data_IF_969093967726
#
_entry.id   IF_969093967726
#
_cell.length_a   1.000
_cell.length_b   1.000
_cell.length_c   1.000
_cell.angle_alpha   90.00
_cell.angle_beta   90.00
_cell.angle_gamma   90.00
#
_symmetry.space_group_name_H-M   'P 1'
#
loop_
_entity.id
_entity.type
_entity.pdbx_description
1 polymer ?
#
# COMPACT_ATOMS: atom_id res chain seq x y z
N UNK A 1 -4.04 3.28 45.04
CA UNK A 1 -4.46 2.80 43.92
C UNK A 1 -4.87 4.40 42.80
N UNK A 2 -3.64 5.17 42.52
CA UNK A 2 -4.23 6.83 41.80
C UNK A 2 -3.03 6.53 41.14
N UNK A 3 -2.52 6.18 39.94
CA UNK A 3 -1.25 6.32 38.92
C UNK A 3 -1.64 5.67 37.71
N UNK A 4 -2.49 4.61 37.34
CA UNK A 4 -3.40 4.66 35.68
C UNK A 4 -4.04 5.41 35.59
N UNK A 5 -4.27 6.66 35.93
CA UNK A 5 -5.44 7.60 35.57
C UNK A 5 -4.44 8.79 34.84
N UNK A 6 -2.76 8.83 35.40
CA UNK A 6 -2.49 10.16 34.68
C UNK A 6 -1.73 9.61 33.77
N UNK A 7 -1.24 8.05 33.88
CA UNK A 7 -0.84 7.80 32.59
C UNK A 7 -1.27 7.64 31.05
N UNK A 8 -2.10 7.29 31.32
CA UNK A 8 -3.53 7.43 29.89
C UNK A 8 -3.34 8.48 29.61
N UNK A 9 -4.01 9.57 30.39
CA UNK A 9 -3.75 11.42 29.95
C UNK A 9 -2.73 11.70 29.63
N UNK A 10 -1.55 11.61 29.88
CA UNK A 10 -0.15 11.52 29.15
C UNK A 10 -0.01 10.77 27.08
N UNK A 11 -0.37 9.75 27.74
CA UNK A 11 -0.38 8.71 26.19
C UNK A 11 -1.37 9.47 25.31
N UNK A 12 -2.54 9.45 25.41
CA UNK A 12 -3.76 10.21 24.51
C UNK A 12 -3.30 11.38 24.14
N UNK A 13 -2.35 12.50 25.20
CA UNK A 13 -1.43 13.80 24.59
C UNK A 13 -0.50 13.73 23.51
N UNK A 14 0.42 12.29 23.52
CA UNK A 14 1.17 12.10 22.54
C UNK A 14 0.77 11.62 21.58
N UNK A 15 -0.34 11.14 21.40
CA UNK A 15 -0.66 10.08 20.27
C UNK A 15 -1.59 11.13 19.57
N UNK A 16 -2.07 12.44 20.13
CA UNK A 16 -2.89 13.45 19.23
C UNK A 16 -1.83 14.33 18.97
N UNK A 17 -0.81 14.86 19.47
CA UNK A 17 0.28 15.40 18.77
C UNK A 17 0.97 14.44 17.53
N UNK A 18 1.32 13.28 17.66
CA UNK A 18 1.72 12.44 16.60
C UNK A 18 1.26 12.55 15.34
N UNK A 19 -0.23 12.00 15.41
CA UNK A 19 -1.28 12.36 14.39
C UNK A 19 -1.49 13.54 13.84
N UNK A 20 -1.31 14.90 14.83
CA UNK A 20 -0.78 16.09 14.13
C UNK A 20 0.00 16.65 13.49
N UNK A 21 1.23 15.83 13.38
CA UNK A 21 2.64 15.74 13.30
C UNK A 21 2.51 15.05 11.73
N UNK A 22 1.68 13.99 11.62
CA UNK A 22 1.53 13.20 10.43
C UNK A 22 0.63 13.60 9.79
N UNK A 23 -0.65 14.72 10.39
CA UNK A 23 -1.39 15.22 9.37
C UNK A 23 -0.99 16.62 8.49
N UNK A 24 -0.42 17.50 9.27
CA UNK A 24 0.84 18.38 8.62
C UNK A 24 2.18 18.16 7.69
N UNK A 25 2.69 16.76 7.93
CA UNK A 25 3.40 16.30 7.08
C UNK A 25 2.70 15.72 5.97
N UNK A 26 1.31 15.24 5.65
CA UNK A 26 0.48 14.78 4.56
C UNK A 26 -0.14 16.45 3.69
N UNK A 27 0.04 17.07 4.25
CA UNK A 27 0.02 18.65 3.58
C UNK A 27 1.08 19.05 3.55
N UNK A 28 2.53 18.84 3.75
CA UNK A 28 3.85 18.95 3.15
C UNK A 28 3.67 18.35 1.94
N UNK A 29 2.75 17.16 1.69
CA UNK A 29 3.79 16.02 0.46
C UNK A 29 2.41 16.30 -0.82
N UNK A 30 1.01 16.96 -0.46
CA UNK A 30 0.81 17.89 -1.53
C UNK A 30 1.33 19.29 -1.69
N UNK A 31 1.67 19.85 -0.83
CA UNK A 31 2.23 21.12 -1.28
C UNK A 31 3.28 21.11 -2.37
N UNK A 32 4.18 20.30 -1.55
CA UNK A 32 5.61 20.10 -2.17
C UNK A 32 6.48 18.99 -1.93
N UNK A 33 5.40 17.91 -2.52
CA UNK A 33 5.99 16.62 -2.36
C UNK A 33 7.33 16.10 -1.07
N UNK A 34 7.49 14.93 -0.93
CA UNK A 34 8.81 14.51 -0.19
C UNK A 34 9.96 15.54 0.06
N UNK A 35 10.08 16.13 -1.21
CA UNK A 35 11.55 17.40 -0.62
C UNK A 35 10.83 18.59 -0.21
N UNK A 36 9.45 19.13 -0.01
CA UNK A 36 8.58 20.20 1.10
C UNK A 36 8.85 19.66 2.42
N UNK A 37 9.31 18.51 2.34
CA UNK A 37 8.48 18.27 4.03
C UNK A 37 9.83 19.20 4.98
N UNK A 38 9.15 19.81 6.16
CA UNK A 38 10.07 20.19 6.89
C UNK A 38 9.56 20.01 8.42
N UNK A 39 10.32 19.13 9.57
CA UNK A 39 10.27 19.43 10.41
C UNK A 39 9.92 20.80 11.36
N UNK A 40 10.68 21.97 11.05
CA UNK A 40 10.73 23.09 11.51
C UNK A 40 9.15 24.05 11.12
N UNK A 41 8.68 23.75 10.24
CA UNK A 41 7.47 24.14 9.26
C UNK A 41 6.20 23.35 10.08
N UNK A 42 6.27 22.22 10.47
CA UNK A 42 5.45 21.62 11.04
C UNK A 42 5.29 22.12 13.08
N UNK A 43 6.68 22.52 13.30
CA UNK A 43 7.08 22.59 14.91
C UNK A 43 6.57 24.52 14.50
N UNK A 44 6.44 24.88 14.29
CA UNK A 44 5.63 26.64 13.55
C UNK A 44 3.99 26.18 13.81
N UNK A 45 3.74 25.68 12.60
CA UNK A 45 2.20 25.10 12.52
C UNK A 45 1.56 24.28 13.61
N UNK A 46 2.36 23.51 14.53
CA UNK A 46 1.43 23.27 15.66
C UNK A 46 2.19 24.29 16.86
N UNK A 47 2.32 25.88 16.80
CA UNK A 47 2.60 26.59 17.75
C UNK A 47 3.94 25.88 19.03
N UNK A 48 4.71 25.05 18.87
CA UNK A 48 5.50 24.41 19.62
C UNK A 48 6.99 25.07 18.85
N UNK A 49 8.08 24.95 19.91
CA UNK A 49 9.48 24.88 19.71
C UNK A 49 9.95 23.68 19.03
N UNK A 50 11.02 23.67 17.91
CA UNK A 50 11.20 23.04 17.21
C UNK A 50 12.26 21.82 18.14
N UNK A 51 12.71 22.34 19.02
CA UNK A 51 13.13 20.73 19.78
C UNK A 51 12.14 20.49 20.96
N UNK A 52 10.81 20.32 20.72
CA UNK A 52 9.83 19.56 21.40
C UNK A 52 9.39 18.96 20.24
N UNK A 53 8.99 19.44 18.97
CA UNK A 53 8.32 18.37 17.75
C UNK A 53 9.47 16.98 17.87
N UNK A 54 10.93 17.54 17.88
CA UNK A 54 12.26 16.48 17.45
C UNK A 54 11.81 15.01 18.59
N UNK A 55 11.71 15.22 20.35
CA UNK A 55 11.54 14.42 20.99
C UNK A 55 9.86 13.00 20.46
N UNK A 56 8.91 13.98 18.96
CA UNK A 56 7.97 12.75 18.51
C UNK A 56 8.87 12.51 17.45
N UNK A 57 9.08 13.67 16.34
CA UNK A 57 10.03 13.22 15.02
C UNK A 57 11.28 13.34 15.21
N UNK A 58 12.29 12.28 15.53
CA UNK A 58 13.51 12.58 15.49
C UNK A 58 14.57 13.17 14.48
N UNK A 59 14.40 13.13 13.39
CA UNK A 59 14.49 13.79 11.61
C UNK A 59 13.75 13.67 10.81
N UNK A 60 14.02 14.44 9.51
CA UNK A 60 13.56 14.45 8.21
C UNK A 60 12.58 12.66 8.40
N UNK A 61 13.78 11.66 8.02
CA UNK A 61 13.55 10.58 7.35
C UNK A 61 12.85 9.79 8.76
N UNK A 62 12.77 10.38 10.34
CA UNK A 62 11.84 9.55 10.94
C UNK A 62 10.65 10.63 10.43
N UNK A 63 10.53 11.59 10.35
CA UNK A 63 8.65 11.84 9.10
C UNK A 63 8.52 11.15 8.27
N UNK A 64 9.71 11.25 7.34
CA UNK A 64 9.20 9.88 6.03
C UNK A 64 8.56 8.98 6.07
N UNK A 65 9.40 7.99 7.19
CA UNK A 65 8.98 6.65 7.56
C UNK A 65 7.87 6.70 8.22
N UNK A 66 7.25 7.11 9.03
CA UNK A 66 5.70 7.89 9.43
C UNK A 66 4.96 7.78 8.84
N UNK A 67 5.36 8.87 7.64
CA UNK A 67 4.47 8.66 6.34
C UNK A 67 4.24 7.88 5.68
N UNK A 68 5.51 7.06 5.19
CA UNK A 68 5.00 5.65 4.62
C UNK A 68 4.31 4.99 5.06
N UNK A 69 4.64 4.49 6.61
CA UNK A 69 3.83 3.65 7.28
C UNK A 69 2.76 3.79 7.37
N UNK A 70 2.30 5.22 8.10
CA UNK A 70 0.41 5.59 8.04
C UNK A 70 0.00 5.65 6.53
N UNK A 71 0.57 5.67 4.73
CA UNK A 71 0.26 5.71 4.03
C UNK A 71 -0.03 3.87 3.81
N UNK A 72 0.87 3.27 4.40
CA UNK A 72 0.80 1.49 3.74
C UNK A 72 -0.65 1.24 4.62
N UNK A 73 -0.91 1.70 5.77
CA UNK A 73 -1.85 1.51 6.79
C UNK A 73 -2.86 1.73 6.37
N UNK A 74 -3.47 2.78 6.30
CA UNK A 74 -4.20 3.49 5.32
C UNK A 74 -4.54 3.01 4.25
N UNK A 75 -4.18 2.40 2.96
CA UNK A 75 -4.53 2.25 1.88
C UNK A 75 -4.81 0.00 2.06
N UNK A 76 -3.95 -0.54 3.01
CA UNK A 76 -4.07 -1.20 3.65
C UNK A 76 -5.67 -1.93 4.13
N UNK A 77 -6.06 -0.58 5.11
CA UNK A 77 -7.80 -0.49 6.16
C UNK A 77 -8.62 -0.10 4.83
N UNK A 78 -8.42 0.46 3.71
CA UNK A 78 -9.19 0.56 3.04
C UNK A 78 -9.60 -0.51 1.97
N UNK A 79 -8.35 -1.27 1.87
CA UNK A 79 -8.86 -2.74 0.99
C UNK A 79 -9.41 -3.51 2.17
N UNK A 80 -8.96 -3.62 2.79
CA UNK A 80 -9.66 -4.42 3.82
C UNK A 80 -11.01 -4.47 4.42
N UNK A 81 -11.50 -2.63 4.32
CA UNK A 81 -12.95 -2.64 3.96
C UNK A 81 -13.45 -2.72 2.86
N UNK A 82 -13.18 -2.69 1.91
CA UNK A 82 -13.77 -2.75 0.45
C UNK A 82 -14.02 -4.29 0.35
N UNK A 83 -12.80 -5.38 1.50
CA UNK A 83 -13.04 -7.02 0.64
C UNK A 83 -14.81 -7.30 1.43
N UNK A 84 -14.61 -6.66 2.89
CA UNK A 84 -15.87 -7.11 3.79
C UNK A 84 -17.29 -7.03 2.95
N UNK A 85 -17.11 -6.28 1.99
CA UNK A 85 -18.02 -5.83 0.87
C UNK A 85 -18.39 -6.89 -0.59
N UNK A 86 -17.53 -7.23 -0.31
CA UNK A 86 -16.82 -8.11 -2.02
C UNK A 86 -17.92 -9.34 -1.91
N UNK A 87 -17.61 -9.01 -3.73
CA UNK A 87 -18.95 -10.57 -3.85
C UNK A 87 -18.39 -11.81 -3.40
N UNK A 88 -18.67 -13.32 -3.17
CA UNK A 88 -18.80 -14.55 -2.95
C UNK A 88 -17.34 -15.18 -3.66
N UNK A 89 -17.16 -14.63 -4.93
CA UNK A 89 -16.14 -15.42 -5.99
C UNK A 89 -14.81 -14.76 -5.46
N UNK A 90 -14.10 -15.20 -5.39
CA UNK A 90 -12.46 -14.97 -5.41
C UNK A 90 -12.29 -13.94 -6.26
N UNK A 91 -12.44 -14.15 -7.37
CA UNK A 91 -12.45 -12.91 -8.71
C UNK A 91 -12.82 -11.61 -8.33
N UNK A 92 -13.94 -11.18 -7.82
CA UNK A 92 -14.56 -10.42 -7.24
C UNK A 92 -13.92 -9.95 -6.36
N UNK A 93 -13.37 -10.18 -5.02
CA UNK A 93 -12.24 -9.77 -4.15
C UNK A 93 -10.85 -9.28 -4.55
N UNK A 94 -10.49 -10.01 -5.69
CA UNK A 94 -8.77 -9.67 -6.55
C UNK A 94 -9.32 -7.96 -6.96
N UNK A 95 -10.84 -7.72 -7.75
CA UNK A 95 -11.52 -6.59 -8.37
C UNK A 95 -11.57 -5.93 -7.32
N UNK A 96 -12.10 -6.09 -6.14
CA UNK A 96 -12.55 -5.31 -5.09
C UNK A 96 -11.26 -4.78 -4.41
N UNK A 97 -9.96 -5.65 -4.47
CA UNK A 97 -8.90 -5.26 -3.43
C UNK A 97 -7.86 -3.74 -4.83
N UNK A 98 -8.22 -4.67 -6.15
CA UNK A 98 -7.89 -3.51 -7.10
C UNK A 98 -7.97 -1.98 -7.17
N UNK A 99 -9.85 -2.21 -7.03
CA UNK A 99 -10.62 -1.07 -6.77
C UNK A 99 -10.38 0.03 -6.01
N UNK A 100 -10.43 -0.82 -5.00
CA UNK A 100 -10.42 -0.23 -3.36
C UNK A 100 -8.71 0.91 -3.14
N UNK A 101 -7.78 -0.10 -3.54
CA UNK A 101 -6.36 0.44 -4.01
C UNK A 101 -5.97 1.84 -5.17
N UNK A 102 -6.96 1.69 -6.37
CA UNK A 102 -7.03 2.94 -7.18
C UNK A 102 -7.92 3.80 -6.70
N UNK A 103 -9.05 3.45 -6.04
CA UNK A 103 -10.00 4.97 -5.61
C UNK A 103 -8.92 5.94 -4.09
N UNK A 104 -8.33 5.07 -3.60
CA UNK A 104 -7.60 5.68 -2.66
C UNK A 104 -6.62 6.39 -3.30
N UNK A 105 -5.62 5.80 -4.19
CA UNK A 105 -4.41 6.70 -5.18
C UNK A 105 -4.96 7.79 -5.57
N UNK A 106 -5.89 7.42 -5.87
CA UNK A 106 -6.86 8.64 -7.14
C UNK A 106 -7.61 9.47 -6.11
N UNK A 107 -7.24 9.49 -4.86
CA UNK A 107 -8.02 10.16 -3.64
C UNK A 107 -6.97 10.78 -2.90
N UNK A 108 -6.02 10.72 -2.85
CA UNK A 108 -4.68 10.88 -2.58
C UNK A 108 -3.09 10.42 -3.63
N UNK A 109 -2.98 11.60 -4.52
CA UNK A 109 -2.27 11.51 -5.24
C UNK A 109 -0.58 11.15 -4.86
N UNK A 110 -0.92 12.61 -3.78
CA UNK A 110 0.61 12.61 -3.33
C UNK A 110 1.16 11.37 -2.04
N UNK A 111 0.23 10.66 -1.32
CA UNK A 111 0.73 9.62 -0.69
C UNK A 111 0.90 8.42 -1.22
N UNK A 112 0.45 8.30 -2.66
CA UNK A 112 0.58 7.30 -3.64
C UNK A 112 1.71 7.83 -4.09
N UNK A 113 2.22 8.69 -5.00
CA UNK A 113 3.33 9.12 -5.01
C UNK A 113 4.63 8.98 -3.87
N UNK A 114 4.08 8.97 -2.73
CA UNK A 114 5.43 8.62 -1.32
C UNK A 114 5.45 7.25 -1.91
N UNK A 115 4.53 6.50 -1.67
CA UNK A 115 4.59 4.70 -1.91
C UNK A 115 5.36 4.26 -2.95
N UNK A 116 4.55 4.53 -3.93
CA UNK A 116 5.12 3.79 -5.61
C UNK A 116 5.64 5.11 -6.37
N UNK A 117 5.77 6.20 -5.90
CA UNK A 117 6.68 7.00 -7.37
C UNK A 117 7.66 6.96 -7.18
N UNK A 118 9.22 8.33 -7.14
CA UNK A 118 9.73 8.80 -7.42
C UNK A 118 10.71 8.35 -6.18
N UNK A 119 11.57 7.48 -5.61
CA UNK A 119 12.35 7.74 -4.80
C UNK A 119 12.90 8.61 -3.93
N UNK A 120 12.38 8.76 -2.67
CA UNK A 120 13.53 9.91 -2.31
C UNK A 120 14.42 10.22 -1.86
N UNK A 121 15.61 11.11 -2.66
CA UNK A 121 17.09 10.67 -2.42
C UNK A 121 18.00 10.86 -1.08
N UNK A 122 18.34 10.09 -0.98
CA UNK A 122 19.19 10.55 0.62
C UNK A 122 18.56 9.25 1.68
N UNK A 123 17.00 8.75 1.51
CA UNK A 123 16.34 8.20 2.12
C UNK A 123 16.14 7.04 1.88
N UNK A 124 16.19 5.97 2.94
CA UNK A 124 15.99 4.26 3.13
C UNK A 124 15.05 4.26 4.04
N UNK A 125 14.07 3.88 3.91
CA UNK A 125 12.70 2.94 4.52
C UNK A 125 13.43 1.97 5.45
N UNK A 126 13.52 2.41 6.79
CA UNK A 126 13.60 0.94 7.51
C UNK A 126 12.51 -0.11 7.36
N UNK A 127 13.08 -1.38 6.80
CA UNK A 127 12.24 -2.43 6.91
C UNK A 127 11.41 -3.25 7.67
N UNK A 128 11.77 -3.42 8.69
CA UNK A 128 11.21 -3.67 9.99
C UNK A 128 10.05 -2.18 10.60
N UNK A 129 10.12 -1.67 10.26
CA UNK A 129 8.83 -0.77 10.51
C UNK A 129 7.87 -0.53 8.96
N UNK A 130 8.06 -0.66 7.98
CA UNK A 130 7.08 -0.53 6.68
C UNK A 130 6.96 -1.77 6.21
N UNK A 131 7.64 -3.18 6.33
CA UNK A 131 6.93 -3.87 5.28
C UNK A 131 5.85 -4.48 6.25
N UNK A 132 5.76 -4.37 7.53
CA UNK A 132 4.65 -5.06 8.01
C UNK A 132 3.41 -4.49 7.08
N UNK A 133 3.19 -3.13 7.12
CA UNK A 133 1.97 -2.34 6.64
C UNK A 133 2.08 -2.54 5.15
N UNK A 134 3.30 -2.63 4.26
CA UNK A 134 3.46 -2.32 3.08
C UNK A 134 3.57 -3.69 2.22
N UNK A 135 3.17 -5.07 3.51
CA UNK A 135 2.80 -6.30 2.41
C UNK A 135 1.60 -6.46 2.63
N UNK A 136 0.63 -6.05 3.15
CA UNK A 136 -1.35 -6.13 3.72
C UNK A 136 -1.66 -6.33 2.34
N UNK A 137 -1.76 -5.66 1.10
CA UNK A 137 -2.31 -5.71 0.40
C UNK A 137 -2.09 -6.68 -0.52
N UNK A 138 -0.50 -6.85 -0.47
CA UNK A 138 -0.08 -8.36 -1.46
C UNK A 138 -0.56 -9.23 -0.88
N UNK A 139 -0.60 -9.55 0.53
CA UNK A 139 -1.30 -10.66 1.08
C UNK A 139 -2.19 -10.94 1.24
N UNK A 140 -3.64 -9.59 0.94
CA UNK A 140 -5.08 -9.44 0.75
C UNK A 140 -4.77 -10.68 -0.96
N UNK A 141 -4.17 -9.76 -1.89
CA UNK A 141 -4.28 -10.99 -3.04
C UNK A 141 -4.16 -12.22 -3.25
N UNK A 142 -2.74 -12.61 -2.69
CA UNK A 142 -2.74 -13.47 -2.28
C UNK A 142 -3.70 -15.11 -1.58
N UNK A 143 -4.57 -13.98 -0.65
CA UNK A 143 -5.73 -14.73 -0.05
C UNK A 143 -6.79 -15.30 -0.99
N UNK A 144 -7.38 -13.87 -1.68
CA UNK A 144 -8.10 -14.56 -2.76
C UNK A 144 -7.60 -14.97 -3.77
N UNK A 145 -6.62 -15.06 -4.41
CA UNK A 145 -6.07 -16.30 -5.41
C UNK A 145 -5.79 -17.07 -4.65
N UNK A 146 -5.45 -18.03 -3.42
CA UNK A 146 -5.91 -19.31 -2.64
C UNK A 146 -7.19 -19.64 -2.38
N UNK A 147 -7.60 -18.39 -2.59
CA UNK A 147 -9.47 -18.80 -2.77
C UNK A 147 -9.65 -19.51 -4.18
N UNK A 148 -9.21 -18.89 -5.36
CA UNK A 148 -10.04 -19.60 -6.33
C UNK A 148 -8.72 -21.20 -6.82
N UNK A 149 -7.82 -21.34 -5.59
CA UNK A 149 -7.04 -22.52 -5.99
C UNK A 149 -7.85 -23.58 -5.30
N UNK A 150 -8.53 -22.75 -4.19
CA UNK A 150 -9.62 -23.61 -3.02
C UNK A 150 -10.51 -24.19 -3.90
N UNK A 151 -11.29 -23.50 -4.99
CA UNK A 151 -12.76 -23.60 -5.86
C UNK A 151 -12.06 -24.74 -6.65
N UNK A 152 -10.59 -24.58 -7.33
CA UNK A 152 -10.43 -24.91 -8.59
C UNK A 152 -10.83 -24.34 -9.82
N UNK A 153 -10.95 -23.26 -9.32
CA UNK A 153 -10.82 -22.07 -10.67
C UNK A 153 -9.33 -21.73 -10.76
N UNK A 154 -8.45 -21.89 -10.43
CA UNK A 154 -7.14 -21.61 -10.87
C UNK A 154 -6.39 -22.87 -10.15
N UNK A 155 -6.15 -24.00 -11.80
CA UNK A 155 -5.20 -24.88 -11.30
C UNK A 155 -3.77 -25.30 -11.31
N UNK A 156 -3.65 -25.89 -10.11
CA UNK A 156 -1.96 -26.06 -10.15
C UNK A 156 -1.40 -26.37 -11.44
N UNK A 157 -0.22 -26.72 -11.40
CA UNK A 157 0.57 -27.38 -12.70
C UNK A 157 1.89 -27.96 -11.77
N UNK A 158 2.85 -28.90 -12.20
CA UNK A 158 4.03 -29.12 -11.63
C UNK A 158 5.16 -28.59 -12.33
N UNK A 159 4.79 -27.60 -13.36
CA UNK A 159 5.85 -26.56 -13.97
C UNK A 159 7.05 -25.64 -12.87
N UNK A 160 8.27 -26.28 -12.68
CA UNK A 160 8.94 -25.09 -12.46
C UNK A 160 9.50 -23.64 -13.09
N UNK A 161 9.28 -22.84 -12.66
CA UNK A 161 9.72 -21.50 -12.73
C UNK A 161 11.41 -21.67 -13.02
N UNK A 162 11.98 -21.31 -14.30
CA UNK A 162 13.93 -21.15 -14.34
C UNK A 162 13.93 -20.70 -13.15
N UNK A 163 14.97 -20.97 -12.71
CA UNK A 163 16.22 -20.56 -11.40
C UNK A 163 16.65 -19.15 -12.01
N UNK A 164 17.28 -18.44 -10.90
CA UNK A 164 16.80 -18.52 -9.51
C UNK A 164 15.31 -18.33 -9.04
N UNK A 165 14.26 -18.21 -9.67
CA UNK A 165 13.11 -17.51 -9.83
C UNK A 165 11.98 -18.79 -8.55
N UNK A 166 12.17 -19.68 -9.08
CA UNK A 166 11.67 -20.84 -8.46
C UNK A 166 12.11 -20.96 -6.86
N UNK A 167 13.29 -21.26 -6.74
CA UNK A 167 13.40 -20.79 -5.38
C UNK A 167 13.16 -19.55 -4.43
N UNK A 168 13.20 -18.49 -5.01
CA UNK A 168 12.57 -17.00 -4.62
C UNK A 168 10.89 -17.67 -4.32
N UNK A 169 10.33 -17.93 -5.43
CA UNK A 169 9.17 -18.29 -5.21
C UNK A 169 8.99 -19.37 -3.93
N UNK A 170 9.80 -20.12 -4.13
CA UNK A 170 9.46 -21.15 -2.53
C UNK A 170 9.39 -19.95 -1.39
N UNK A 171 10.68 -19.00 -1.07
CA UNK A 171 10.54 -18.25 -0.24
C UNK A 171 9.19 -17.50 0.14
N UNK A 172 8.54 -17.10 -1.12
CA UNK A 172 7.43 -16.16 -0.90
C UNK A 172 5.97 -16.79 -0.45
N UNK A 173 6.26 -18.19 -1.21
CA UNK A 173 4.85 -19.34 -0.36
C UNK A 173 4.57 -19.56 1.25
N UNK A 174 6.24 -19.64 1.29
CA UNK A 174 6.32 -19.83 2.93
C UNK A 174 5.92 -18.73 3.66
N UNK A 175 6.55 -17.78 3.45
CA UNK A 175 6.06 -15.91 4.03
C UNK A 175 4.86 -16.05 3.75
N UNK A 176 3.83 -16.27 3.15
CA UNK A 176 2.58 -15.84 2.79
C UNK A 176 1.49 -16.84 2.96
N UNK A 177 2.41 -18.29 3.09
CA UNK A 177 1.22 -19.40 3.65
C UNK A 177 0.50 -19.44 2.16
N UNK A 178 1.20 -18.98 1.14
CA UNK A 178 0.56 -19.03 0.22
C UNK A 178 0.57 -20.70 -1.04
N UNK A 179 -0.47 -21.34 -1.20
CA UNK A 179 -0.87 -22.62 -1.84
C UNK A 179 -0.21 -23.03 -3.42
N UNK A 180 -0.34 -21.78 -3.76
CA UNK A 180 0.18 -22.11 -5.43
C UNK A 180 1.29 -22.44 -5.74
N UNK A 181 1.90 -22.80 -6.93
CA UNK A 181 2.66 -23.05 -7.37
C UNK A 181 3.74 -21.93 -8.75
N UNK A 182 4.40 -22.38 -9.22
CA UNK A 182 5.74 -21.31 -9.76
C UNK A 182 4.93 -20.27 -10.68
N UNK A 183 4.07 -21.40 -11.22
CA UNK A 183 3.16 -20.04 -12.56
C UNK A 183 2.42 -19.23 -11.86
N UNK A 184 1.86 -19.86 -10.78
CA UNK A 184 0.85 -18.87 -10.31
C UNK A 184 1.08 -17.69 -9.37
N UNK A 185 2.42 -18.00 -8.86
CA UNK A 185 3.28 -16.87 -8.39
C UNK A 185 3.77 -15.69 -9.42
N UNK A 186 4.30 -16.13 -10.56
CA UNK A 186 4.47 -15.41 -11.77
C UNK A 186 3.54 -14.84 -12.01
N UNK A 187 2.16 -15.30 -11.97
CA UNK A 187 0.38 -14.39 -12.44
C UNK A 187 0.61 -13.48 -11.09
N UNK A 188 0.90 -13.99 -9.59
CA UNK A 188 0.77 -12.72 -8.91
C UNK A 188 1.10 -11.78 -9.07
N UNK A 189 2.98 -12.32 -9.56
CA UNK A 189 3.77 -10.36 -9.80
C UNK A 189 3.26 -9.98 -11.33
N UNK A 190 2.94 -10.54 -12.26
CA UNK A 190 1.74 -10.08 -13.28
C UNK A 190 1.12 -8.77 -12.89
N UNK A 191 -0.03 -9.84 -12.02
CA UNK A 191 -1.57 -8.73 -11.25
C UNK A 191 -1.04 -7.65 -10.55
N UNK A 192 -0.06 -7.89 -9.86
CA UNK A 192 0.51 -6.59 -8.61
C UNK A 192 1.07 -5.71 -9.44
N UNK A 193 2.39 -6.33 -10.81
CA UNK A 193 2.92 -5.08 -11.48
C UNK A 193 1.61 -4.47 -12.17
N UNK A 194 0.73 -4.86 -12.59
CA UNK A 194 -0.49 -4.17 -14.01
C UNK A 194 -1.48 -3.13 -12.81
N UNK A 195 -1.88 -4.15 -11.54
CA UNK A 195 -2.23 -3.06 -10.76
C UNK A 195 -1.48 -1.55 -10.46
N UNK A 196 -0.42 -1.43 -9.96
CA UNK A 196 0.74 -0.39 -9.67
C UNK A 196 0.57 -0.27 -10.67
N UNK A 197 0.99 -0.54 -12.15
CA UNK A 197 1.25 0.26 -13.08
C UNK A 197 -0.06 1.00 -13.89
N UNK A 198 -0.62 0.70 -13.94
CA UNK A 198 -2.33 1.39 -14.33
C UNK A 198 -2.86 2.27 -13.35
N UNK A 199 -2.71 2.20 -12.26
CA UNK A 199 -3.14 3.24 -11.10
C UNK A 199 -2.20 4.55 -11.07
N UNK A 200 -0.73 3.90 -11.46
CA UNK A 200 0.95 4.67 -11.68
C UNK A 200 0.21 6.10 -12.86
N UNK A 201 0.51 4.88 -13.86
CA UNK A 201 -0.32 5.43 -15.24
C UNK A 201 -1.50 6.84 -15.11
N UNK A 202 -2.23 6.49 -14.59
CA UNK A 202 -2.79 7.73 -14.17
C UNK A 202 -2.89 8.88 -13.28
N UNK A 203 -2.73 7.91 -11.99
CA UNK A 203 -2.34 9.39 -11.15
C UNK A 203 -1.08 10.02 -11.62
N UNK A 204 0.20 9.86 -11.96
CA UNK A 204 0.62 10.84 -12.65
C UNK A 204 0.72 11.24 -13.99
N UNK A 205 -0.32 11.16 -14.49
CA UNK A 205 -0.92 12.19 -15.35
C UNK A 205 -0.54 11.49 -17.28
N UNK A 206 0.01 10.49 -17.33
CA UNK A 206 0.24 9.92 -18.00
C UNK A 206 -1.13 9.04 -19.40
N UNK A 207 -1.45 9.37 -18.52
CA UNK A 207 -3.11 9.08 -20.12
C UNK A 207 -3.74 10.59 -19.99
N UNK A 208 -3.28 11.98 -19.90
CA UNK A 208 -3.73 13.12 -20.21
C UNK A 208 -4.95 13.21 -19.64
N UNK A 209 -5.66 14.38 -19.85
CA UNK A 209 -6.92 14.80 -19.61
C UNK A 209 -7.90 14.42 -20.42
N UNK A 210 -7.64 14.24 -22.19
CA UNK A 210 -8.70 13.98 -23.27
C UNK A 210 -8.45 12.53 -23.59
N UNK A 211 -7.63 11.74 -23.04
CA UNK A 211 -7.13 10.06 -23.89
C UNK A 211 -8.30 8.89 -23.23
N UNK A 212 -8.75 9.23 -21.97
CA UNK A 212 -10.17 8.25 -21.49
C UNK A 212 -10.99 9.21 -20.65
N UNK A 213 -12.36 9.03 -21.17
CA UNK A 213 -13.52 10.06 -20.40
C UNK A 213 -13.61 9.28 -19.57
N UNK A 214 -13.41 7.66 -19.44
CA UNK A 214 -13.33 7.53 -18.00
C UNK A 214 -12.21 6.18 -17.82
N UNK A 215 -11.02 6.33 -17.18
CA UNK A 215 -9.95 5.51 -16.75
C UNK A 215 -10.41 4.41 -15.63
N UNK A 216 -11.52 4.99 -14.82
CA UNK A 216 -11.96 3.53 -14.29
C UNK A 216 -12.56 2.37 -15.17
N UNK A 217 -13.30 2.70 -15.92
CA UNK A 217 -13.89 1.38 -16.90
C UNK A 217 -12.46 0.82 -17.36
N UNK A 218 -11.56 1.37 -18.02
CA UNK A 218 -9.96 1.09 -18.68
C UNK A 218 -9.67 -0.13 -17.40
N UNK A 219 -9.46 0.58 -16.36
CA UNK A 219 -9.15 -0.29 -15.19
C UNK A 219 -9.42 -1.48 -14.66
N UNK A 220 -10.92 -1.04 -14.57
CA UNK A 220 -11.99 -2.31 -14.47
C UNK A 220 -11.51 -3.20 -15.19
N UNK A 221 -11.31 -3.25 -16.91
CA UNK A 221 -11.63 -4.09 -18.17
C UNK A 221 -9.97 -4.39 -17.76
N UNK A 222 -8.92 -4.15 -17.35
CA UNK A 222 -7.78 -4.56 -17.25
C UNK A 222 -8.02 -6.10 -16.26
N UNK A 223 -8.62 -5.58 -15.14
CA UNK A 223 -8.59 -6.39 -13.85
C UNK A 223 -8.90 -7.43 -13.83
N UNK A 224 -9.96 -7.61 -15.18
CA UNK A 224 -10.46 -8.52 -15.42
C UNK A 224 -9.99 -9.52 -16.51
N UNK A 225 -9.46 -9.51 -17.25
CA UNK A 225 -8.30 -9.69 -17.95
C UNK A 225 -7.13 -10.20 -17.27
N UNK A 226 -6.30 -9.59 -16.55
CA UNK A 226 -5.38 -9.85 -15.24
C UNK A 226 -6.48 -11.46 -14.66
N UNK A 227 -7.70 -11.27 -13.69
CA UNK A 227 -8.24 -12.24 -13.37
C UNK A 227 -8.42 -13.41 -14.63
N UNK A 228 -8.34 -13.63 -15.86
CA UNK A 228 -8.91 -14.71 -16.76
C UNK A 228 -7.35 -15.22 -17.02
N UNK A 229 -6.06 -14.18 -16.73
CA UNK A 229 -4.89 -14.79 -16.85
C UNK A 229 -4.16 -15.80 -15.73
N UNK A 230 -4.96 -15.69 -14.52
CA UNK A 230 -5.01 -16.82 -13.31
C UNK A 230 -5.66 -17.66 -13.81
N UNK A 231 -6.53 -18.01 -14.31
CA UNK A 231 -7.61 -19.05 -14.58
C UNK A 231 -6.99 -19.77 -15.88
N UNK A 232 -5.90 -19.07 -16.73
CA UNK A 232 -5.29 -19.94 -17.47
C UNK A 232 -4.39 -21.01 -17.59
N UNK A 233 -4.10 -21.91 -18.48
CA UNK A 233 -2.94 -22.79 -18.23
C UNK A 233 -1.58 -23.22 -19.57
#
# INVERSE_FOLDING_TARGET
MCQTGHVGKRQESREQIEARIIELGRRQLVEGGAAGLSVRAIARDLGMVSSAVYRYVSSRDELLTLLVVDAYTDLADTVDRARETAGEAWSDDVIAIARAAREWAVADPARWALLYGSPVPGYHAPAERTVPAGTRVVGALFDAVAAGIATGDIRLTNDLAPQPMSSDFGRIRDEFGFPGDDLVIAKCFLLWAGVLGAISLEVFGQYGTDTLTDPAAVFDTQMRLLVDVLTQH
#
